data_IF_756382828272
#
_entry.id   IF_756382828272
#
_cell.length_a   1.000
_cell.length_b   1.000
_cell.length_c   1.000
_cell.angle_alpha   90.00
_cell.angle_beta   90.00
_cell.angle_gamma   90.00
#
_symmetry.space_group_name_H-M   'P 1'
#
loop_
_entity.id
_entity.type
_entity.pdbx_description
1 polymer ?
#
# COMPACT_ATOMS: atom_id res chain seq x y z
N UNK A 1 -59.87 11.49 28.18
CA UNK A 1 -58.98 12.09 28.10
C UNK A 1 -57.31 11.26 28.87
N UNK A 2 -57.12 10.15 27.66
CA UNK A 2 -56.13 9.49 27.96
C UNK A 2 -54.77 10.28 27.45
N UNK A 3 -53.61 10.43 28.07
CA UNK A 3 -52.54 11.18 28.14
C UNK A 3 -51.18 10.28 27.38
N UNK A 4 -50.45 10.52 26.45
CA UNK A 4 -49.16 10.86 26.13
C UNK A 4 -48.52 9.25 26.12
N UNK A 5 -47.74 9.05 24.94
CA UNK A 5 -47.05 7.75 24.80
C UNK A 5 -45.80 8.62 25.32
N UNK A 6 -44.37 8.15 25.41
CA UNK A 6 -43.19 8.17 25.08
C UNK A 6 -42.22 6.74 24.38
N UNK A 7 -41.40 6.59 24.79
CA UNK A 7 -40.98 6.94 22.98
C UNK A 7 -40.05 5.84 22.25
N UNK A 8 -39.85 6.00 21.02
CA UNK A 8 -38.51 4.71 20.60
C UNK A 8 -37.06 4.46 21.40
N UNK A 9 -37.12 3.41 21.00
CA UNK A 9 -35.67 3.10 21.28
C UNK A 9 -34.54 3.47 20.19
N UNK A 10 -33.58 4.59 20.31
CA UNK A 10 -32.68 4.59 19.24
C UNK A 10 -31.60 3.90 20.03
N UNK A 11 -31.20 3.46 18.86
CA UNK A 11 -29.73 2.79 19.49
C UNK A 11 -28.94 3.64 18.67
N UNK A 12 -28.35 4.14 19.64
CA UNK A 12 -26.68 5.14 19.17
C UNK A 12 -25.84 3.87 19.08
N UNK A 13 -25.82 4.03 17.10
CA UNK A 13 -24.69 4.08 16.91
C UNK A 13 -23.49 4.53 17.54
N UNK A 14 -22.81 3.72 17.63
CA UNK A 14 -20.87 4.38 18.34
C UNK A 14 -20.79 5.12 16.74
N UNK A 15 -20.67 5.84 17.44
CA UNK A 15 -19.92 7.44 16.33
C UNK A 15 -18.40 6.55 16.66
N UNK A 16 -18.06 6.30 15.80
CA UNK A 16 -15.90 6.16 15.49
C UNK A 16 -15.26 7.16 16.27
N UNK A 17 -15.28 7.52 17.45
CA UNK A 17 -14.12 8.58 17.67
C UNK A 17 -13.07 8.87 16.40
N UNK A 18 -13.04 9.60 15.58
CA UNK A 18 -11.86 10.56 14.93
C UNK A 18 -11.16 10.41 15.19
N UNK A 19 -9.85 9.28 15.22
CA UNK A 19 -8.40 9.45 16.01
C UNK A 19 -7.82 10.41 16.28
N UNK A 20 -7.13 11.16 17.27
CA UNK A 20 -6.25 12.30 16.66
C UNK A 20 -5.78 12.50 15.91
N UNK A 21 -5.39 13.71 15.51
CA UNK A 21 -4.77 13.99 14.09
C UNK A 21 -3.36 12.78 13.99
N UNK A 22 -3.70 12.16 12.88
CA UNK A 22 -3.02 11.00 12.89
C UNK A 22 -1.25 11.31 12.03
N UNK A 23 -0.45 11.68 12.67
CA UNK A 23 0.74 11.98 12.01
C UNK A 23 1.84 10.69 12.06
N UNK A 24 2.11 10.19 10.87
CA UNK A 24 2.99 9.61 10.20
C UNK A 24 4.27 9.87 10.89
N UNK A 25 5.14 9.24 11.16
CA UNK A 25 6.65 8.84 11.68
C UNK A 25 7.66 8.05 10.45
N UNK A 26 7.21 7.16 9.96
CA UNK A 26 8.00 6.53 9.15
C UNK A 26 7.10 6.12 7.77
N UNK A 27 7.36 6.08 6.67
CA UNK A 27 7.13 5.46 5.85
C UNK A 27 8.09 4.47 4.91
N UNK A 28 7.82 3.38 5.18
CA UNK A 28 8.64 2.38 4.24
C UNK A 28 8.44 2.29 2.28
N UNK A 29 9.37 2.60 1.79
CA UNK A 29 8.85 2.73 0.22
C UNK A 29 9.73 1.23 -0.06
N UNK A 30 9.41 0.21 -0.77
CA UNK A 30 9.03 -1.00 -1.63
C UNK A 30 9.09 -0.64 -3.03
N UNK A 31 10.55 -0.98 -3.45
CA UNK A 31 10.24 -1.00 -4.95
C UNK A 31 10.03 -2.36 -5.68
N UNK A 32 9.77 -2.20 -6.86
CA UNK A 32 9.61 -3.74 -7.77
C UNK A 32 10.84 -4.09 -8.41
N UNK A 33 9.97 -5.29 -9.34
CA UNK A 33 11.10 -6.23 -9.66
C UNK A 33 12.33 -5.13 -10.64
N UNK A 34 13.85 -5.56 -10.93
CA UNK A 34 14.57 -4.90 -11.68
C UNK A 34 15.13 -2.95 -11.11
N UNK A 35 14.33 -2.69 -10.18
CA UNK A 35 14.15 -1.63 -9.15
C UNK A 35 15.34 -1.43 -8.19
N UNK A 36 15.62 -0.43 -7.67
CA UNK A 36 16.30 -0.26 -6.64
C UNK A 36 15.93 0.71 -5.73
N UNK A 37 16.42 1.23 -4.90
CA UNK A 37 16.25 2.29 -3.82
C UNK A 37 16.67 3.81 -4.61
N UNK A 38 17.37 4.25 -5.52
CA UNK A 38 17.36 5.13 -6.06
C UNK A 38 16.66 5.54 -7.16
N UNK A 39 15.92 4.67 -7.87
CA UNK A 39 15.53 4.10 -9.07
C UNK A 39 14.11 5.41 -9.36
N UNK A 40 13.11 5.64 -10.45
CA UNK A 40 11.68 6.14 -10.35
C UNK A 40 11.50 7.61 -9.39
N UNK A 41 10.67 7.26 -8.76
CA UNK A 41 9.63 8.59 -7.75
C UNK A 41 10.56 8.36 -6.52
N UNK A 42 10.99 7.47 -5.87
CA UNK A 42 11.51 6.68 -4.37
C UNK A 42 11.89 7.99 -4.26
N UNK A 43 13.02 8.12 -4.90
CA UNK A 43 14.22 9.64 -3.96
C UNK A 43 13.24 10.86 -4.13
N UNK A 44 11.98 11.27 -4.77
CA UNK A 44 11.57 12.21 -4.54
C UNK A 44 10.45 12.37 -3.49
N UNK A 45 10.09 10.96 -3.19
CA UNK A 45 8.70 11.38 -2.25
C UNK A 45 9.56 10.82 -0.82
N UNK A 46 11.12 10.72 -0.68
CA UNK A 46 11.97 11.05 0.72
C UNK A 46 12.10 12.56 0.92
N UNK A 47 12.02 13.50 -0.02
CA UNK A 47 12.67 14.79 0.07
C UNK A 47 10.87 15.14 0.13
N UNK A 48 9.78 15.40 -0.21
CA UNK A 48 8.79 15.59 0.02
C UNK A 48 8.32 15.78 1.26
N UNK A 49 8.20 14.70 1.76
CA UNK A 49 7.09 14.64 3.31
C UNK A 49 8.16 15.66 4.57
N UNK A 50 7.35 15.84 5.57
CA UNK A 50 7.55 16.51 6.56
C UNK A 50 9.01 16.21 7.09
N UNK A 51 9.79 17.39 7.45
CA UNK A 51 10.74 17.41 8.43
C UNK A 51 9.98 16.53 9.57
N UNK A 52 10.89 15.63 9.80
CA UNK A 52 10.12 14.54 11.22
C UNK A 52 9.67 12.84 10.76
N UNK A 53 9.51 13.14 9.49
CA UNK A 53 8.88 11.58 8.89
C UNK A 53 10.36 11.08 8.28
N UNK A 54 10.45 9.77 8.92
CA UNK A 54 11.50 9.11 8.27
C UNK A 54 11.34 8.39 7.17
N UNK A 55 11.52 8.44 6.14
CA UNK A 55 11.49 7.80 5.08
C UNK A 55 12.69 6.69 4.79
N UNK A 56 12.58 5.56 4.39
CA UNK A 56 12.70 4.65 4.35
C UNK A 56 12.63 3.73 2.92
N UNK A 57 13.77 4.10 1.68
CA UNK A 57 12.92 3.44 0.82
C UNK A 57 13.91 1.92 1.12
N UNK A 58 13.52 0.46 0.82
CA UNK A 58 14.36 -1.09 1.22
C UNK A 58 14.82 -1.29 0.05
N UNK A 59 16.07 -1.58 0.03
CA UNK A 59 16.71 -2.56 -0.79
C UNK A 59 16.64 -3.71 -0.53
N UNK A 60 15.84 -4.36 -1.77
CA UNK A 60 15.42 -5.53 -1.71
C UNK A 60 16.48 -6.71 -2.44
N UNK A 61 17.13 -7.75 -2.31
CA UNK A 61 17.93 -8.60 -2.40
C UNK A 61 17.85 -9.26 -4.12
N UNK A 62 18.72 -8.82 -4.56
CA UNK A 62 18.42 -9.25 -6.14
C UNK A 62 17.32 -9.54 -7.11
N UNK A 63 17.51 -7.75 -7.32
CA UNK A 63 16.00 -7.17 -7.73
C UNK A 63 15.55 -7.66 -9.27
N UNK A 64 16.52 -8.23 -9.87
CA UNK A 64 16.87 -8.99 -11.58
C UNK A 64 16.26 -10.75 -11.43
N UNK A 65 16.63 -10.74 -10.26
CA UNK A 65 15.92 -12.46 -9.72
C UNK A 65 15.48 -12.78 -8.25
N UNK A 66 14.48 -11.66 -8.34
CA UNK A 66 13.84 -11.86 -6.87
C UNK A 66 13.40 -12.96 -6.80
N UNK A 67 13.80 -13.60 -5.42
CA UNK A 67 13.02 -13.94 -4.18
C UNK A 67 11.57 -14.37 -3.55
N UNK A 68 11.02 -14.86 -3.37
CA UNK A 68 9.58 -14.31 -2.81
C UNK A 68 10.05 -14.53 -1.52
N UNK A 69 10.60 -15.71 -0.69
CA UNK A 69 10.69 -15.81 0.30
C UNK A 69 11.40 -14.71 1.38
N UNK A 70 12.70 -14.36 -0.04
CA UNK A 70 13.91 -13.64 0.68
C UNK A 70 13.17 -12.14 0.99
N UNK A 71 12.26 -11.92 -0.30
CA UNK A 71 11.92 -10.49 -0.40
C UNK A 71 10.96 -10.14 1.04
N UNK A 72 10.02 -11.14 1.19
CA UNK A 72 9.01 -11.25 1.93
C UNK A 72 9.59 -11.14 3.44
N UNK A 73 10.68 -11.92 3.70
CA UNK A 73 11.36 -11.75 4.81
C UNK A 73 12.05 -10.74 4.82
N UNK A 74 12.60 -9.64 4.24
CA UNK A 74 13.39 -8.83 4.19
C UNK A 74 12.13 -7.59 4.62
N UNK A 75 11.17 -7.25 3.96
CA UNK A 75 10.07 -6.55 4.06
C UNK A 75 9.15 -6.83 5.37
N UNK A 76 9.12 -7.89 5.99
CA UNK A 76 8.39 -8.30 7.65
C UNK A 76 9.63 -7.86 8.83
N UNK A 77 11.22 -7.59 8.25
CA UNK A 77 11.80 -7.64 9.32
C UNK A 77 12.10 -5.62 9.06
N UNK A 78 11.73 -5.43 8.39
CA UNK A 78 12.01 -3.82 7.84
C UNK A 78 10.51 -3.44 8.34
N UNK A 79 9.51 -3.70 8.62
CA UNK A 79 8.07 -3.64 8.93
C UNK A 79 8.24 -3.49 10.88
N UNK A 80 9.22 -4.82 11.33
CA UNK A 80 8.98 -4.72 12.59
C UNK A 80 7.62 -4.45 13.18
N UNK A 81 7.32 -4.50 14.17
CA UNK A 81 5.97 -4.15 14.51
C UNK A 81 5.36 -2.93 14.23
N UNK A 82 3.91 -3.54 13.21
CA UNK A 82 3.43 -2.20 12.62
C UNK A 82 2.59 -1.54 14.02
N UNK A 83 2.59 -0.17 13.72
CA UNK A 83 1.90 0.89 14.17
C UNK A 83 1.46 1.59 13.45
N UNK A 84 -0.22 2.53 13.64
CA UNK A 84 -0.38 3.46 13.40
C UNK A 84 0.16 4.74 13.03
N UNK A 85 1.27 4.87 12.87
CA UNK A 85 2.28 5.76 12.69
C UNK A 85 3.36 5.52 11.48
N UNK A 86 3.07 4.16 11.02
CA UNK A 86 3.49 3.55 9.73
C UNK A 86 3.07 3.57 8.53
N UNK A 87 3.53 3.90 7.64
CA UNK A 87 2.92 3.85 6.29
C UNK A 87 3.95 2.71 5.12
N UNK A 88 3.18 2.20 4.46
CA UNK A 88 4.13 1.61 3.46
C UNK A 88 3.24 2.00 2.46
N UNK A 89 4.31 2.67 1.19
CA UNK A 89 4.19 2.52 0.02
C UNK A 89 5.09 1.85 -1.11
N UNK A 90 4.12 1.14 -1.48
CA UNK A 90 4.56 0.50 -2.59
C UNK A 90 4.59 -0.19 -4.24
N UNK A 91 5.16 -0.18 -4.59
CA UNK A 91 5.27 -0.12 -6.50
C UNK A 91 5.56 -1.47 -6.60
N UNK A 92 4.59 -2.07 -7.59
CA UNK A 92 4.67 -2.67 -8.79
C UNK A 92 4.74 -4.41 -7.94
N UNK A 93 5.52 -5.18 -8.06
CA UNK A 93 5.99 -6.21 -7.55
C UNK A 93 6.34 -6.09 -5.65
N UNK A 94 7.08 -4.94 -5.27
CA UNK A 94 7.11 -4.77 -3.84
C UNK A 94 5.42 -4.83 -3.48
N UNK A 95 4.30 -4.79 -3.82
CA UNK A 95 2.95 -4.59 -3.71
C UNK A 95 2.70 -5.73 -2.90
N UNK A 96 2.53 -6.92 -3.51
CA UNK A 96 2.15 -7.67 -3.23
C UNK A 96 3.09 -8.39 -2.02
N UNK A 97 4.39 -8.06 -2.42
CA UNK A 97 5.60 -8.60 -1.10
C UNK A 97 5.21 -7.90 0.43
N UNK A 98 4.73 -6.46 0.49
CA UNK A 98 4.57 -6.24 1.46
C UNK A 98 2.85 -7.01 2.26
N UNK A 99 2.03 -7.15 1.31
CA UNK A 99 0.85 -7.33 1.65
C UNK A 99 1.04 -9.10 2.34
N UNK A 100 2.12 -10.33 1.34
CA UNK A 100 2.49 -11.26 2.49
C UNK A 100 3.21 -10.90 3.41
N UNK A 101 4.06 -9.90 3.78
CA UNK A 101 5.08 -9.80 4.57
C UNK A 101 4.09 -9.06 6.11
N UNK A 102 2.57 -8.59 5.71
CA UNK A 102 1.84 -8.32 6.93
C UNK A 102 1.20 -9.50 7.28
N UNK A 103 0.99 -10.68 6.42
CA UNK A 103 0.22 -12.13 6.72
C UNK A 103 1.49 -12.28 7.68
N UNK A 104 2.44 -12.56 7.67
CA UNK A 104 3.69 -13.31 8.78
C UNK A 104 3.98 -12.61 10.19
N UNK A 105 2.87 -11.58 9.95
CA UNK A 105 3.20 -10.82 11.30
C UNK A 105 2.36 -11.36 12.18
N UNK A 106 2.94 -11.75 13.29
CA UNK A 106 1.81 -12.68 14.89
C UNK A 106 1.24 -11.06 15.45
N UNK A 107 0.42 -11.07 16.08
CA UNK A 107 -0.60 -10.54 16.84
C UNK A 107 -1.44 -9.29 16.59
N UNK A 108 -1.66 -9.04 17.34
CA UNK A 108 -2.65 -7.55 17.14
C UNK A 108 -1.80 -6.21 16.80
N UNK A 109 -1.90 -5.46 15.71
CA UNK A 109 -1.52 -4.69 14.38
C UNK A 109 -2.13 -4.04 13.88
N UNK A 110 -1.64 -2.61 13.65
CA UNK A 110 -2.13 -1.72 13.37
C UNK A 110 -1.38 -1.42 12.45
N UNK A 111 -1.33 -0.38 11.05
CA UNK A 111 -0.80 0.29 9.98
C UNK A 111 -1.19 1.49 9.79
N UNK A 112 -0.54 2.99 9.83
CA UNK A 112 -1.25 4.44 9.27
C UNK A 112 -1.59 4.14 7.83
N UNK A 113 -0.83 3.33 7.11
CA UNK A 113 -1.33 3.47 5.37
C UNK A 113 -0.53 2.32 4.82
N UNK A 114 -1.47 1.73 3.74
CA UNK A 114 -0.68 1.35 2.63
C UNK A 114 -1.02 1.79 1.48
N UNK A 115 -0.33 2.20 0.72
CA UNK A 115 -0.52 2.21 -0.81
C UNK A 115 0.33 1.40 -2.13
N UNK A 116 -0.13 1.26 -2.99
CA UNK A 116 -0.18 0.58 -4.17
C UNK A 116 0.17 1.31 -5.31
N UNK A 117 1.29 1.21 -5.49
CA UNK A 117 1.02 2.14 -7.00
C UNK A 117 1.45 0.99 -8.09
N UNK A 118 0.60 0.79 -9.13
CA UNK A 118 0.80 -0.74 -10.08
C UNK A 118 0.42 -2.20 -9.66
N UNK A 119 0.39 -2.18 -8.08
CA UNK A 119 0.30 -3.24 -7.44
C UNK A 119 -0.66 -4.26 -7.74
N UNK A 120 -0.28 -5.53 -7.54
CA UNK A 120 -1.23 -6.44 -8.17
C UNK A 120 -1.30 -7.59 -6.84
N UNK A 121 -2.34 -8.81 -7.50
CA UNK A 121 -1.66 -10.23 -6.79
C UNK A 121 -2.35 -11.33 -7.03
N UNK A 122 -2.56 -11.19 -8.13
CA UNK A 122 -3.04 -11.98 -9.18
C UNK A 122 -1.44 -12.55 -10.01
N UNK A 123 -1.84 -13.58 -10.31
CA UNK A 123 -0.03 -13.66 -11.57
C UNK A 123 -0.39 -13.28 -12.77
N UNK A 124 0.98 -12.44 -13.20
CA UNK A 124 1.21 -11.48 -14.27
C UNK A 124 1.49 -12.77 -15.82
N UNK A 125 0.93 -13.39 -16.92
CA UNK A 125 1.67 -14.20 -17.60
C UNK A 125 2.70 -13.23 -18.45
N UNK A 126 2.49 -12.43 -18.67
CA UNK A 126 3.98 -11.75 -19.07
C UNK A 126 5.34 -11.90 -18.39
N UNK A 127 5.13 -12.31 -16.97
CA UNK A 127 6.52 -12.05 -16.03
C UNK A 127 5.86 -13.82 -15.04
N UNK A 128 6.77 -14.38 -15.92
CA UNK A 128 6.37 -16.09 -15.04
C UNK A 128 7.13 -16.05 -14.25
N UNK A 129 8.54 -15.49 -14.17
CA UNK A 129 9.75 -15.50 -13.09
C UNK A 129 8.74 -14.76 -11.98
N UNK A 130 7.89 -14.09 -11.53
CA UNK A 130 7.29 -13.45 -10.74
C UNK A 130 6.15 -14.60 -9.91
N UNK A 131 6.26 -15.60 -10.81
CA UNK A 131 4.72 -16.37 -10.49
C UNK A 131 4.96 -16.84 -8.46
N UNK A 132 5.77 -17.21 -8.20
CA UNK A 132 6.06 -17.50 -6.82
C UNK A 132 5.78 -16.24 -5.36
N UNK A 133 5.25 -15.24 -6.35
CA UNK A 133 5.09 -14.29 -4.96
C UNK A 133 3.43 -13.87 -5.03
N UNK A 134 2.64 -14.34 -6.25
CA UNK A 134 1.51 -14.81 -6.33
C UNK A 134 0.64 -16.17 -6.34
N UNK A 135 1.64 -17.32 -5.88
CA UNK A 135 1.37 -18.73 -5.88
C UNK A 135 0.26 -18.83 -4.80
N UNK A 136 0.67 -17.75 -3.65
CA UNK A 136 -0.61 -17.66 -2.77
C UNK A 136 -1.05 -16.33 -2.46
N UNK A 137 -2.63 -16.20 -2.23
CA UNK A 137 -3.29 -15.18 -2.51
C UNK A 137 -3.13 -14.54 -0.52
N UNK A 138 -2.22 -13.27 -0.77
CA UNK A 138 -1.86 -12.79 0.84
C UNK A 138 -3.77 -12.51 1.00
N UNK A 139 -3.80 -11.87 2.24
CA UNK A 139 -4.97 -12.16 3.14
C UNK A 139 -5.28 -10.47 3.11
N UNK A 140 -6.18 -9.76 1.94
CA UNK A 140 -5.59 -8.51 1.73
C UNK A 140 -7.40 -7.96 2.69
N UNK A 141 -8.03 -8.92 3.28
CA UNK A 141 -9.22 -8.37 3.88
C UNK A 141 -8.68 -7.97 5.66
N UNK A 142 -7.60 -8.51 5.93
CA UNK A 142 -7.53 -8.68 6.67
C UNK A 142 -6.41 -7.54 6.86
N UNK A 143 -5.62 -6.98 5.76
CA UNK A 143 -4.71 -5.63 6.18
C UNK A 143 -5.66 -4.86 5.97
N UNK A 144 -6.74 -4.84 5.37
CA UNK A 144 -7.88 -4.09 4.89
C UNK A 144 -8.31 -3.26 5.93
N UNK A 145 -8.69 -4.72 7.06
CA UNK A 145 -9.48 -4.29 8.74
C UNK A 145 -8.55 -3.72 9.61
N UNK A 146 -7.15 -3.98 9.44
CA UNK A 146 -6.22 -3.27 10.11
C UNK A 146 -5.27 -2.20 9.90
N UNK A 147 -5.35 -1.51 8.88
CA UNK A 147 -4.95 -0.70 7.85
C UNK A 147 -6.03 0.54 8.29
N UNK A 148 -5.47 1.79 8.60
CA UNK A 148 -5.90 3.21 8.37
C UNK A 148 -6.98 3.85 7.23
N UNK A 149 -5.93 4.37 6.53
CA UNK A 149 -6.04 4.36 5.21
C UNK A 149 -5.16 3.64 4.13
N UNK A 150 -6.06 3.25 3.26
CA UNK A 150 -5.56 2.47 2.14
C UNK A 150 -6.08 3.00 0.84
N UNK A 151 -4.64 3.33 -0.28
CA UNK A 151 -4.68 3.72 -1.65
C UNK A 151 -4.05 3.01 -2.69
N UNK A 152 -4.81 3.14 -3.69
CA UNK A 152 -4.39 2.14 -5.00
C UNK A 152 -3.93 3.43 -6.19
N UNK A 153 -2.61 3.37 -6.67
CA UNK A 153 -2.78 4.02 -8.14
C UNK A 153 -2.54 3.60 -8.98
N UNK A 154 -3.27 3.70 -9.72
CA UNK A 154 -3.73 2.82 -11.02
C UNK A 154 -2.95 3.74 -12.66
N UNK A 155 -2.38 3.27 -13.41
CA UNK A 155 -2.36 4.20 -14.60
C UNK A 155 -3.02 3.66 -15.44
N UNK A 156 -3.77 3.79 -16.34
CA UNK A 156 -4.97 3.54 -17.56
C UNK A 156 -4.14 3.11 -18.27
N UNK A 157 -3.05 3.17 -18.57
CA UNK A 157 -1.80 2.82 -20.24
C UNK A 157 -0.71 1.81 -19.34
N UNK A 158 -0.87 0.97 -18.75
CA UNK A 158 0.28 0.35 -17.64
C UNK A 158 -0.09 -0.99 -18.93
N UNK A 159 1.38 -0.87 -19.15
CA UNK A 159 1.82 -1.98 -20.21
C UNK A 159 2.59 -3.59 -19.66
N UNK A 160 2.76 -2.69 -18.17
CA UNK A 160 3.57 -4.32 -17.41
C UNK A 160 2.59 -5.26 -16.43
N UNK A 161 1.82 -4.02 -16.04
CA UNK A 161 0.61 -4.43 -15.18
C UNK A 161 -0.82 -4.03 -15.43
N UNK A 162 -1.46 -4.94 -16.03
CA UNK A 162 -2.65 -4.46 -16.79
C UNK A 162 -3.58 -3.79 -15.79
N UNK A 163 -4.14 -2.58 -15.92
CA UNK A 163 -5.15 -1.79 -14.97
C UNK A 163 -5.93 -2.37 -14.64
N UNK A 164 -6.39 -3.68 -15.04
CA UNK A 164 -7.35 -4.53 -14.38
C UNK A 164 -7.21 -5.23 -13.40
N UNK A 165 -5.85 -5.44 -12.99
CA UNK A 165 -5.27 -6.34 -11.77
C UNK A 165 -5.13 -5.42 -10.52
N UNK A 166 -4.98 -4.07 -11.05
CA UNK A 166 -4.69 -2.96 -10.03
C UNK A 166 -5.79 -2.67 -9.37
N UNK A 167 -7.18 -2.21 -10.55
CA UNK A 167 -8.50 -2.88 -10.22
C UNK A 167 -8.59 -3.15 -8.95
N UNK A 168 -8.77 -4.68 -9.42
CA UNK A 168 -8.87 -5.87 -7.97
C UNK A 168 -8.11 -5.83 -7.35
N UNK A 169 -7.04 -5.30 -7.14
CA UNK A 169 -6.12 -4.97 -6.10
C UNK A 169 -7.02 -4.02 -5.32
N UNK A 170 -7.03 -3.00 -5.66
CA UNK A 170 -7.88 -1.65 -4.93
C UNK A 170 -9.31 -2.20 -4.05
N UNK A 171 -10.16 -2.91 -5.19
CA UNK A 171 -11.37 -3.58 -4.60
C UNK A 171 -11.34 -4.40 -3.43
N UNK A 172 -10.18 -5.23 -3.74
CA UNK A 172 -9.87 -5.91 -2.47
C UNK A 172 -8.88 -5.81 -1.36
N UNK A 173 -9.20 -4.33 -1.28
CA UNK A 173 -8.28 -3.82 0.09
C UNK A 173 -9.22 -2.89 0.50
N UNK A 174 -10.66 -2.57 -0.32
CA UNK A 174 -11.16 -1.33 -0.20
C UNK A 174 -10.38 -0.11 0.25
N UNK A 175 -9.87 0.06 -0.63
CA UNK A 175 -8.73 1.29 -1.13
C UNK A 175 -9.19 2.44 -1.72
N UNK A 176 -9.51 3.78 -1.27
CA UNK A 176 -9.22 4.89 -2.31
C UNK A 176 -8.36 4.08 -3.67
N UNK A 177 -8.98 4.99 -4.75
CA UNK A 177 -8.60 4.59 -6.00
C UNK A 177 -8.14 6.33 -6.60
N UNK A 178 -6.58 6.29 -7.26
CA UNK A 178 -6.32 6.83 -8.04
C UNK A 178 -5.79 6.78 -9.35
N UNK A 179 -6.39 7.16 -10.38
CA UNK A 179 -6.07 7.00 -11.78
C UNK A 179 -5.46 7.46 -12.30
N UNK A 180 -3.69 8.00 -12.91
CA UNK A 180 -3.31 8.66 -13.03
C UNK A 180 -2.84 8.56 -14.95
N UNK A 181 -4.01 9.48 -15.72
CA UNK A 181 -3.67 9.14 -17.04
C UNK A 181 -2.17 9.20 -17.99
N UNK A 182 -1.79 8.41 -18.45
CA UNK A 182 -0.61 8.17 -19.34
C UNK A 182 0.45 7.99 -18.51
N UNK A 183 0.27 7.15 -17.32
CA UNK A 183 1.11 7.01 -16.16
C UNK A 183 2.23 5.93 -16.37
N UNK A 184 2.40 5.43 -17.55
CA UNK A 184 2.99 4.01 -17.92
C UNK A 184 3.16 3.24 -16.57
N UNK A 185 4.08 2.39 -16.55
CA UNK A 185 4.08 1.60 -15.20
C UNK A 185 4.80 2.43 -14.38
N UNK A 186 4.75 3.71 -14.24
CA UNK A 186 5.69 4.71 -12.88
C UNK A 186 6.77 4.96 -12.66
N UNK A 187 7.42 3.91 -14.75
CA UNK A 187 8.96 4.34 -14.58
C UNK A 187 10.20 5.89 -14.56
N UNK A 188 11.05 5.77 -14.19
CA UNK A 188 11.88 6.59 -14.73
C UNK A 188 12.10 6.84 -16.29
N UNK A 189 12.23 5.53 -16.89
CA UNK A 189 12.36 5.19 -18.58
C UNK A 189 10.95 6.11 -19.43
N UNK A 190 9.88 6.41 -18.45
CA UNK A 190 8.71 6.76 -18.99
C UNK A 190 8.57 8.33 -17.95
N UNK A 191 9.41 8.66 -17.89
CA UNK A 191 9.99 10.30 -17.57
C UNK A 191 9.03 10.30 -15.68
N UNK A 192 8.84 8.92 -15.50
CA UNK A 192 7.99 9.37 -13.92
C UNK A 192 8.86 9.22 -12.89
N UNK A 193 9.91 10.64 -12.63
CA UNK A 193 10.55 10.72 -11.24
C UNK A 193 9.91 11.28 -10.14
N UNK A 194 8.43 11.17 -10.03
CA UNK A 194 7.54 12.28 -9.32
C UNK A 194 6.12 11.58 -9.24
N UNK A 195 5.54 11.59 -8.10
CA UNK A 195 4.28 10.90 -8.07
C UNK A 195 2.92 11.81 -6.79
N UNK A 196 3.26 12.74 -7.38
CA UNK A 196 1.78 13.51 -6.46
C UNK A 196 0.75 12.57 -5.72
N UNK A 197 0.31 11.88 -6.97
CA UNK A 197 -1.13 10.80 -5.92
C UNK A 197 -0.95 10.03 -5.14
N UNK A 198 0.97 9.79 -4.40
CA UNK A 198 1.05 8.71 -3.31
C UNK A 198 0.81 9.59 -2.14
N UNK A 199 0.92 11.08 -2.23
CA UNK A 199 1.18 12.14 -1.07
C UNK A 199 -0.32 12.10 -0.83
N UNK A 200 -1.47 12.17 -1.70
CA UNK A 200 -2.54 12.19 -1.78
C UNK A 200 -3.26 11.42 -0.93
N UNK A 201 -3.02 10.44 -1.14
CA UNK A 201 -3.32 8.98 -0.59
C UNK A 201 -2.48 8.84 1.04
N UNK A 202 -1.21 9.31 1.07
CA UNK A 202 -1.17 9.17 2.72
C UNK A 202 -2.15 10.25 3.77
N UNK A 203 -2.19 10.01 5.04
CA UNK A 203 -2.67 10.34 6.12
C UNK A 203 -1.66 11.90 5.83
N UNK A 204 -2.80 12.95 5.80
CA UNK A 204 -2.09 14.47 5.79
C UNK A 204 -1.97 14.67 7.70
N UNK A 205 -0.64 15.42 7.94
CA UNK A 205 -0.99 16.13 9.28
C UNK A 205 -2.06 17.08 9.56
#
# INVERSE_FOLDING_TARGET
MAARAPPATGIAAAVALVPPNMTLRRVLVLHGYLASPSDHWFPWIRDELSPGVKVEVIELPDSSEPDAERWISTVAEAIGTPTAELAIVAHSLGAVTALHALDRLAGDWSLGAYVAVAGFVDPLPALPQLDGFTAETPDTARTAARTLRRGVVVSDDDSIVPPALTHRLAARLEAEEVTVSGGGHFLADEGVTTLPAVLHLLPTH
#
